data_IF_730866722570
#
_entry.id   IF_730866722570
#
_cell.length_a   1.000
_cell.length_b   1.000
_cell.length_c   1.000
_cell.angle_alpha   90.00
_cell.angle_beta   90.00
_cell.angle_gamma   90.00
#
_symmetry.space_group_name_H-M   'P 1'
#
loop_
_entity.id
_entity.type
_entity.pdbx_description
1 polymer ?
#
# COMPACT_ATOMS: atom_id res chain seq x y z
N UNK A 1 -4.27 -31.99 -2.27
CA UNK A 1 -4.85 -31.09 -2.92
C UNK A 1 -4.17 -30.40 -4.53
N UNK A 2 -4.02 -30.32 -5.60
CA UNK A 2 -3.40 -30.21 -6.75
C UNK A 2 -2.80 -28.67 -6.93
N UNK A 3 -2.18 -28.13 -6.40
CA UNK A 3 -1.31 -27.33 -6.58
C UNK A 3 -1.45 -26.47 -7.58
N UNK A 4 -1.13 -25.48 -7.93
CA UNK A 4 -1.13 -24.28 -9.22
C UNK A 4 0.29 -24.80 -9.64
N UNK A 5 0.51 -24.96 -11.17
CA UNK A 5 1.58 -24.56 -11.53
C UNK A 5 1.97 -23.82 -11.33
N UNK A 6 3.41 -23.18 -11.65
CA UNK A 6 4.34 -22.01 -11.59
C UNK A 6 3.74 -20.92 -12.66
N UNK A 7 3.69 -21.46 -13.76
CA UNK A 7 2.95 -21.22 -15.12
C UNK A 7 1.51 -20.37 -14.66
N UNK A 8 1.06 -21.30 -14.03
CA UNK A 8 -0.27 -21.06 -13.83
C UNK A 8 -0.72 -19.90 -12.25
N UNK A 9 0.66 -19.73 -11.84
CA UNK A 9 0.74 -18.91 -10.67
C UNK A 9 1.23 -17.42 -11.07
N UNK A 10 1.84 -17.65 -11.91
CA UNK A 10 2.61 -16.47 -12.94
C UNK A 10 1.51 -15.65 -13.64
N UNK A 11 0.77 -16.61 -14.49
CA UNK A 11 -0.46 -15.63 -15.00
C UNK A 11 -1.67 -15.34 -14.05
N UNK A 12 -2.23 -16.14 -12.98
CA UNK A 12 -2.90 -15.00 -12.02
C UNK A 12 -2.72 -14.20 -11.52
N UNK A 13 -1.42 -14.30 -10.82
CA UNK A 13 -0.55 -13.04 -10.40
C UNK A 13 -0.55 -11.70 -11.18
N UNK A 14 -0.10 -11.88 -12.83
CA UNK A 14 -0.14 -11.10 -13.86
C UNK A 14 -1.37 -10.26 -13.56
N UNK A 15 -2.52 -11.43 -14.11
CA UNK A 15 -3.72 -11.08 -14.07
C UNK A 15 -4.52 -10.01 -13.08
N UNK A 16 -3.67 -9.90 -11.76
CA UNK A 16 -4.16 -9.24 -11.17
C UNK A 16 -3.23 -7.87 -10.45
N UNK A 17 -2.22 -8.02 -10.52
CA UNK A 17 -1.43 -6.67 -10.49
C UNK A 17 -1.72 -6.09 -11.66
N UNK A 18 -2.39 -6.04 -12.86
CA UNK A 18 -2.73 -5.73 -13.79
C UNK A 18 -3.95 -4.97 -13.77
N UNK A 19 -4.45 -4.86 -12.38
CA UNK A 19 -6.04 -4.60 -12.59
C UNK A 19 -7.03 -5.02 -12.86
N UNK A 20 -7.05 -6.77 -13.06
CA UNK A 20 -7.96 -7.29 -13.79
C UNK A 20 -8.93 -7.91 -11.87
N UNK A 21 -9.71 -7.98 -12.26
CA UNK A 21 -11.13 -8.47 -11.29
C UNK A 21 -11.00 -9.99 -10.84
N UNK A 22 -10.99 -10.52 -9.65
CA UNK A 22 -11.08 -12.38 -9.55
C UNK A 22 -11.68 -12.79 -10.55
N UNK A 23 -13.25 -12.32 -10.97
CA UNK A 23 -13.92 -13.05 -11.94
C UNK A 23 -13.39 -13.20 -13.31
N UNK A 24 -12.60 -12.06 -13.43
CA UNK A 24 -11.99 -11.75 -15.06
C UNK A 24 -10.74 -12.85 -14.94
N UNK A 25 -9.63 -12.39 -13.83
CA UNK A 25 -9.05 -13.62 -13.77
C UNK A 25 -8.68 -14.94 -13.77
N UNK A 26 -10.40 -15.45 -13.05
CA UNK A 26 -10.80 -17.18 -13.97
C UNK A 26 -10.90 -17.11 -15.04
N UNK A 27 -11.35 -16.28 -15.63
CA UNK A 27 -12.15 -16.09 -16.96
C UNK A 27 -10.78 -16.37 -17.91
N UNK A 28 -9.61 -15.40 -17.47
CA UNK A 28 -8.43 -15.66 -18.56
C UNK A 28 -7.34 -16.87 -18.14
N UNK A 29 -7.65 -17.21 -16.82
CA UNK A 29 -6.55 -18.36 -16.37
C UNK A 29 -7.35 -19.94 -16.60
N UNK A 30 -8.23 -20.27 -15.80
CA UNK A 30 -9.01 -20.74 -16.15
C UNK A 30 -8.92 -21.67 -14.96
N UNK A 31 -8.09 -20.95 -13.96
CA UNK A 31 -7.76 -21.22 -12.45
C UNK A 31 -9.11 -20.92 -11.93
N UNK A 32 -9.91 -21.99 -10.93
CA UNK A 32 -11.14 -21.61 -10.01
C UNK A 32 -10.88 -20.92 -9.10
N UNK A 33 -12.18 -19.95 -8.85
CA UNK A 33 -12.26 -18.84 -7.82
C UNK A 33 -11.66 -18.70 -6.86
N UNK A 34 -11.92 -19.83 -5.97
CA UNK A 34 -11.00 -19.79 -4.26
C UNK A 34 -9.70 -20.57 -4.31
N UNK A 35 -9.51 -21.07 -5.55
CA UNK A 35 -7.80 -20.98 -5.94
C UNK A 35 -7.20 -19.80 -6.03
N UNK A 36 -7.76 -19.24 -6.90
CA UNK A 36 -6.98 -17.14 -7.09
C UNK A 36 -7.34 -16.75 -5.88
N UNK A 37 -7.97 -16.73 -5.13
CA UNK A 37 -8.27 -16.03 -4.01
C UNK A 37 -7.11 -16.57 -3.27
N UNK A 38 -7.36 -17.50 -2.87
CA UNK A 38 -5.75 -18.30 -2.01
C UNK A 38 -4.72 -18.23 -1.95
N UNK A 39 -4.24 -17.82 -3.59
CA UNK A 39 -3.20 -17.81 -4.33
C UNK A 39 -3.08 -16.14 -3.68
N UNK A 40 -3.79 -15.59 -3.80
CA UNK A 40 -3.55 -13.74 -3.81
C UNK A 40 -3.33 -13.68 -2.21
N UNK A 41 -3.71 -14.67 -0.86
CA UNK A 41 -3.42 -14.72 0.12
C UNK A 41 -2.07 -15.33 0.84
N UNK A 42 -2.30 -16.07 0.09
CA UNK A 42 -0.92 -16.65 0.53
C UNK A 42 0.42 -16.32 0.45
N UNK A 43 0.08 -15.69 -0.81
CA UNK A 43 1.27 -14.96 -2.00
C UNK A 43 1.72 -13.08 -1.20
N UNK A 44 0.44 -12.80 -0.78
CA UNK A 44 0.34 -11.30 -0.12
C UNK A 44 0.93 -11.59 1.23
N UNK A 45 0.77 -12.51 2.12
CA UNK A 45 1.39 -12.67 3.35
C UNK A 45 2.88 -12.39 3.39
N UNK A 46 3.75 -13.83 1.85
CA UNK A 46 5.24 -13.67 2.35
C UNK A 46 5.72 -12.35 1.15
N UNK A 47 5.11 -12.02 0.32
CA UNK A 47 5.55 -10.33 0.19
C UNK A 47 5.51 -9.01 0.99
N UNK A 48 4.23 -9.12 1.86
CA UNK A 48 4.53 -8.20 2.86
C UNK A 48 5.61 -8.37 3.67
N UNK A 49 5.66 -9.60 4.47
CA UNK A 49 6.82 -10.50 5.45
C UNK A 49 8.01 -10.09 4.64
N UNK A 50 8.61 -9.98 3.27
CA UNK A 50 9.69 -9.74 2.53
C UNK A 50 9.84 -8.34 2.47
N UNK A 51 8.45 -7.79 1.87
CA UNK A 51 8.79 -6.30 2.57
C UNK A 51 9.11 -5.55 3.58
N UNK A 52 8.31 -5.79 4.60
CA UNK A 52 8.80 -5.64 5.86
C UNK A 52 10.25 -6.01 6.01
N UNK A 53 11.08 -6.81 5.90
CA UNK A 53 12.67 -7.30 5.80
C UNK A 53 13.23 -6.45 5.10
N UNK A 54 13.00 -6.39 3.51
CA UNK A 54 14.32 -5.76 2.90
C UNK A 54 13.84 -4.14 3.07
N UNK A 55 13.07 -3.43 3.53
CA UNK A 55 12.53 -2.19 3.15
C UNK A 55 12.82 -1.61 4.16
N UNK A 56 14.26 -1.30 4.66
CA UNK A 56 14.88 -1.21 6.19
C UNK A 56 15.66 -0.73 5.86
N UNK A 57 16.78 0.14 6.81
CA UNK A 57 17.73 1.14 6.76
C UNK A 57 18.00 1.52 6.02
N UNK A 58 16.80 2.39 5.10
CA UNK A 58 17.22 3.57 3.91
C UNK A 58 17.43 5.06 3.94
N UNK A 59 18.16 5.07 3.31
CA UNK A 59 18.86 6.92 2.87
C UNK A 59 17.31 7.59 2.47
N UNK A 60 16.55 8.07 2.92
CA UNK A 60 15.16 8.86 2.07
C UNK A 60 15.70 10.46 2.57
N UNK A 61 16.02 11.40 1.33
CA UNK A 61 15.63 12.62 1.67
C UNK A 61 14.45 13.45 1.78
N UNK A 62 13.56 13.09 1.03
CA UNK A 62 12.03 13.32 1.21
C UNK A 62 11.12 12.55 0.85
N UNK A 63 10.25 12.72 1.92
CA UNK A 63 8.94 11.20 2.35
C UNK A 63 7.61 12.24 1.90
N UNK A 64 7.17 11.78 0.74
CA UNK A 64 5.65 12.31 1.04
C UNK A 64 4.51 11.26 1.49
N UNK A 65 3.85 11.49 1.88
CA UNK A 65 2.64 10.73 2.50
C UNK A 65 1.31 10.99 2.54
N UNK A 66 0.52 10.31 2.24
CA UNK A 66 -1.49 10.56 1.96
C UNK A 66 -1.90 9.34 1.68
N UNK A 67 -3.17 9.16 2.12
CA UNK A 67 -4.22 8.11 1.81
C UNK A 67 -5.31 7.93 1.07
N UNK A 68 -5.46 6.77 0.79
CA UNK A 68 -6.55 6.42 -0.36
C UNK A 68 -7.93 6.05 0.38
N UNK A 69 -8.63 6.70 0.11
CA UNK A 69 -9.98 5.85 0.37
C UNK A 69 -10.77 4.90 -0.11
N UNK A 70 -11.18 3.85 0.24
CA UNK A 70 -11.84 3.18 -0.30
C UNK A 70 -12.93 2.37 0.69
N UNK A 71 -13.64 1.00 0.55
CA UNK A 71 -14.47 0.68 1.15
C UNK A 71 -14.26 -1.12 1.07
N UNK A 72 -14.63 -2.03 2.20
CA UNK A 72 -15.42 -2.80 2.01
C UNK A 72 -16.68 -3.32 2.57
N UNK A 73 -16.96 -4.52 1.58
CA UNK A 73 -18.29 -4.96 2.19
C UNK A 73 -19.48 -3.61 1.23
N UNK A 74 -19.59 -2.62 2.07
CA UNK A 74 -20.40 -1.34 1.56
C UNK A 74 -20.15 -0.14 2.68
N UNK A 75 -20.21 1.20 1.64
CA UNK A 75 -19.72 2.59 2.71
C UNK A 75 -20.30 2.33 4.27
N UNK A 76 -19.31 3.20 4.94
CA UNK A 76 -19.48 3.16 6.62
C UNK A 76 -21.30 3.67 6.91
N UNK A 77 -21.57 4.70 6.18
CA UNK A 77 -23.37 5.40 6.03
C UNK A 77 -24.34 3.92 6.21
N UNK A 78 -23.63 2.78 5.24
CA UNK A 78 -24.75 2.18 4.66
C UNK A 78 -24.53 0.23 5.50
N UNK A 79 -23.72 0.78 6.82
CA UNK A 79 -23.42 -0.77 7.23
C UNK A 79 -24.50 -0.21 8.56
N UNK A 80 -24.53 -1.98 8.58
CA UNK A 80 -25.38 -2.35 10.24
C UNK A 80 -24.20 -2.55 10.66
N UNK A 81 -24.71 -2.72 12.19
CA UNK A 81 -23.85 -2.95 13.50
C UNK A 81 -22.82 -4.30 13.33
N UNK A 82 -23.72 -5.42 13.35
CA UNK A 82 -23.20 -6.13 12.68
C UNK A 82 -22.13 -6.95 11.82
N UNK A 83 -22.47 -6.16 10.73
CA UNK A 83 -21.76 -6.17 9.38
C UNK A 83 -20.32 -5.22 9.70
N UNK A 84 -20.36 -4.25 10.74
CA UNK A 84 -19.34 -3.40 11.37
C UNK A 84 -17.99 -4.66 12.17
N UNK A 85 -19.09 -4.99 12.99
CA UNK A 85 -17.85 -5.56 13.55
C UNK A 85 -17.23 -6.82 13.16
N UNK A 86 -17.51 -7.30 11.57
CA UNK A 86 -16.98 -8.14 10.99
C UNK A 86 -16.37 -7.44 9.75
N UNK A 87 -15.48 -5.96 10.18
CA UNK A 87 -14.88 -5.40 9.08
C UNK A 87 -15.54 -4.52 7.70
N UNK A 88 -16.92 -5.09 7.91
CA UNK A 88 -17.48 -3.55 6.47
C UNK A 88 -17.37 -2.19 7.06
N UNK A 89 -16.98 -1.18 6.19
CA UNK A 89 -17.46 0.00 6.10
C UNK A 89 -16.35 0.90 5.34
N UNK A 90 -15.93 1.81 5.69
CA UNK A 90 -14.48 2.73 5.04
C UNK A 90 -13.45 1.73 5.51
N UNK A 91 -12.55 2.38 4.21
CA UNK A 91 -11.51 1.58 4.83
C UNK A 91 -10.18 2.37 4.62
N UNK A 92 -9.24 2.92 4.31
CA UNK A 92 -7.92 3.65 4.01
C UNK A 92 -6.90 3.48 4.26
N UNK A 93 -6.10 3.44 2.72
CA UNK A 93 -4.30 3.30 2.64
C UNK A 93 -3.63 4.06 3.00
N UNK A 94 -3.09 3.98 3.77
CA UNK A 94 -1.68 4.78 4.02
C UNK A 94 -0.92 4.54 3.04
N UNK A 95 -0.02 5.69 2.48
CA UNK A 95 1.48 4.81 1.88
C UNK A 95 2.29 6.23 1.82
N UNK A 96 3.83 5.97 2.52
CA UNK A 96 5.03 6.60 2.57
C UNK A 96 5.35 6.18 1.27
N UNK A 97 5.84 7.40 0.43
CA UNK A 97 6.82 7.15 -0.88
C UNK A 97 7.64 8.29 -0.88
N UNK A 98 9.23 7.72 -1.32
CA UNK A 98 10.27 8.36 -1.48
C UNK A 98 10.03 9.12 -2.81
N UNK A 99 10.07 10.41 -2.39
CA UNK A 99 10.00 11.03 -3.89
C UNK A 99 11.49 11.57 -4.68
N UNK A 100 12.17 10.79 -4.45
CA UNK A 100 13.01 10.66 -5.25
C UNK A 100 13.56 9.25 -5.88
N UNK A 101 12.94 8.10 -5.08
CA UNK A 101 13.23 6.75 -5.75
C UNK A 101 11.98 6.00 -6.42
N UNK A 102 10.95 7.10 -5.84
CA UNK A 102 9.43 6.50 -6.09
C UNK A 102 9.52 4.72 -4.92
N UNK A 103 10.39 4.67 -4.46
CA UNK A 103 9.96 3.26 -3.48
C UNK A 103 8.54 3.93 -2.65
N UNK A 104 7.92 2.61 -2.58
CA UNK A 104 7.07 2.81 -1.55
C UNK A 104 7.72 2.12 -0.03
N UNK A 105 7.99 2.98 0.58
CA UNK A 105 8.69 2.65 1.62
C UNK A 105 7.55 1.60 2.83
N UNK A 106 6.70 2.55 3.27
CA UNK A 106 5.44 1.91 3.97
C UNK A 106 4.36 1.95 3.34
N UNK A 107 3.30 1.16 3.94
CA UNK A 107 2.18 1.10 3.35
C UNK A 107 1.26 0.76 4.65
N UNK A 108 -0.05 0.88 5.12
CA UNK A 108 -0.97 0.47 6.02
C UNK A 108 -2.60 0.76 5.59
N UNK A 109 -3.26 -0.65 5.44
CA UNK A 109 -4.51 -0.45 5.34
C UNK A 109 -4.93 -0.35 6.98
N UNK A 110 -6.12 0.23 7.05
CA UNK A 110 -6.78 0.51 8.13
C UNK A 110 -7.89 1.63 8.58
N UNK A 111 -7.93 2.21 9.32
CA UNK A 111 -8.68 3.50 9.77
C UNK A 111 -8.28 4.26 9.83
N UNK A 112 -8.88 5.68 9.47
CA UNK A 112 -8.18 6.78 9.47
C UNK A 112 -8.26 7.49 10.88
N UNK A 113 -8.06 7.31 11.95
CA UNK A 113 -8.18 8.03 13.30
C UNK A 113 -6.45 7.96 13.56
N UNK A 114 -6.45 8.71 14.71
CA UNK A 114 -4.47 8.96 15.27
C UNK A 114 -4.18 7.50 15.69
N UNK A 115 -4.77 6.52 16.19
CA UNK A 115 -3.74 5.05 16.30
C UNK A 115 -3.44 4.56 14.71
N UNK A 116 -3.99 4.33 14.32
CA UNK A 116 -3.72 4.18 12.62
C UNK A 116 -2.55 5.42 12.28
N UNK A 117 -2.65 6.30 12.31
CA UNK A 117 -1.58 7.14 12.09
C UNK A 117 -0.24 7.04 12.43
N UNK A 118 -0.40 7.03 14.08
CA UNK A 118 0.76 6.32 14.87
C UNK A 118 1.50 5.34 14.14
N UNK A 119 1.05 4.21 14.06
CA UNK A 119 1.10 3.04 14.09
C UNK A 119 1.99 3.01 12.22
N UNK A 120 1.62 3.80 11.44
CA UNK A 120 2.24 4.13 9.69
C UNK A 120 2.94 5.15 9.98
N UNK A 121 3.56 6.17 11.19
CA UNK A 121 4.57 6.93 11.06
C UNK A 121 5.85 6.40 12.24
N UNK A 122 5.50 5.54 13.09
CA UNK A 122 6.25 4.68 13.85
C UNK A 122 6.75 3.55 12.59
N UNK A 123 6.04 2.84 12.10
CA UNK A 123 6.53 2.08 10.42
C UNK A 123 7.81 2.97 9.78
N UNK A 124 7.18 3.73 9.00
CA UNK A 124 8.15 4.58 8.67
C UNK A 124 9.66 5.18 8.84
N UNK A 125 9.39 5.54 10.30
CA UNK A 125 10.66 5.75 10.82
C UNK A 125 11.20 4.68 11.28
N UNK A 126 11.04 3.59 11.36
CA UNK A 126 11.73 2.41 11.94
C UNK A 126 12.42 1.82 10.36
N UNK A 127 12.13 2.36 9.14
CA UNK A 127 12.64 1.80 8.04
C UNK A 127 13.74 3.07 7.41
N UNK A 128 13.89 4.68 8.04
CA UNK A 128 14.63 5.07 7.79
C UNK A 128 15.87 5.86 9.14
N UNK A 129 16.77 6.03 8.42
CA UNK A 129 17.99 5.91 9.26
C UNK A 129 18.47 7.16 8.94
N UNK A 130 18.25 8.19 8.42
CA UNK A 130 18.72 9.39 8.39
C UNK A 130 17.59 10.47 8.66
N UNK A 131 18.20 11.64 9.55
CA UNK A 131 17.17 13.12 9.01
C UNK A 131 15.92 12.72 7.69
N UNK A 132 15.21 13.07 7.81
CA UNK A 132 14.72 13.39 6.27
C UNK A 132 13.37 14.13 6.19
N UNK A 133 13.05 15.04 4.92
CA UNK A 133 12.05 15.78 4.51
C UNK A 133 10.92 14.97 4.40
N UNK A 134 9.88 15.43 5.49
CA UNK A 134 8.47 14.60 5.51
C UNK A 134 7.55 15.51 4.59
N UNK A 135 6.37 15.76 3.58
CA UNK A 135 5.63 16.03 3.04
C UNK A 135 4.00 15.47 3.49
N UNK A 136 2.81 15.83 4.68
CA UNK A 136 1.99 15.17 4.40
C UNK A 136 0.55 16.28 3.61
N UNK A 137 -0.48 15.70 3.20
CA UNK A 137 -1.92 16.41 3.49
C UNK A 137 -2.07 17.40 5.06
N UNK A 138 -2.69 18.08 4.78
CA UNK A 138 -3.05 18.83 6.04
C UNK A 138 -4.07 18.12 7.11
N UNK A 139 -4.46 16.91 6.83
CA UNK A 139 -4.83 15.46 8.09
C UNK A 139 -4.10 15.91 9.22
N UNK A 140 -5.28 16.22 10.32
CA UNK A 140 -4.46 16.49 11.53
C UNK A 140 -4.00 15.71 12.66
N UNK A 141 -4.33 14.22 12.23
CA UNK A 141 -3.71 13.18 12.80
C UNK A 141 -2.26 13.05 12.54
N UNK A 142 -2.13 13.79 11.20
CA UNK A 142 -0.52 13.24 11.12
C UNK A 142 0.59 14.43 12.03
N UNK A 143 0.01 15.37 12.96
CA UNK A 143 0.88 16.33 13.31
C UNK A 143 1.34 15.58 15.08
N UNK A 144 0.28 14.66 15.07
CA UNK A 144 0.71 14.12 16.69
C UNK A 144 1.82 12.59 16.08
N UNK A 145 1.11 11.61 15.23
CA UNK A 145 1.68 10.50 14.81
C UNK A 145 3.29 10.72 14.31
N UNK A 146 3.40 12.40 13.94
CA UNK A 146 4.83 12.52 13.44
C UNK A 146 5.41 12.95 14.25
N UNK A 147 5.28 13.89 15.08
CA UNK A 147 6.27 14.16 16.84
C UNK A 147 6.38 12.70 16.92
N UNK A 148 5.56 12.48 17.33
CA UNK A 148 5.85 10.54 18.18
C UNK A 148 6.75 9.52 17.68
N UNK A 149 6.76 9.90 16.21
CA UNK A 149 7.46 8.61 15.53
C UNK A 149 8.93 8.88 15.42
N UNK A 150 9.19 10.37 15.20
CA UNK A 150 10.25 10.84 14.51
C UNK A 150 11.00 11.91 15.59
N UNK A 151 10.26 12.34 16.43
CA UNK A 151 10.70 13.73 17.72
C UNK A 151 11.14 14.77 16.85
N UNK A 152 11.89 15.68 16.98
CA UNK A 152 12.81 16.70 16.61
C UNK A 152 13.51 16.37 15.75
N UNK A 153 14.21 15.11 15.11
CA UNK A 153 15.24 14.59 14.10
C UNK A 153 14.33 14.61 12.59
N UNK A 154 13.70 15.76 12.09
CA UNK A 154 12.94 15.48 11.23
C UNK A 154 12.78 17.29 10.94
N UNK A 155 12.41 17.07 9.05
CA UNK A 155 12.10 18.27 8.58
C UNK A 155 10.54 17.88 8.25
N UNK A 156 9.66 18.93 8.45
CA UNK A 156 8.33 18.38 8.58
C UNK A 156 7.37 19.38 7.98
N UNK A 157 6.35 19.76 6.76
CA UNK A 157 5.51 20.39 6.95
C UNK A 157 4.24 20.00 6.13
N UNK A 158 3.19 20.84 6.21
CA UNK A 158 2.17 19.92 5.64
C UNK A 158 2.11 21.04 4.52
N UNK A 159 1.23 20.52 3.31
CA UNK A 159 0.61 20.80 2.04
C UNK A 159 -0.99 20.82 2.17
N UNK A 160 -1.74 21.83 2.27
CA UNK A 160 -3.02 22.09 2.26
C UNK A 160 -3.42 22.67 0.59
N UNK A 161 -3.87 21.83 0.11
CA UNK A 161 -4.51 22.34 -1.32
C UNK A 161 -5.92 23.08 -1.31
N UNK A 162 -6.05 24.19 -1.45
CA UNK A 162 -7.26 25.06 -1.72
C UNK A 162 -8.04 24.90 -2.87
N UNK A 163 -9.14 24.07 -2.70
CA UNK A 163 -10.00 24.38 -4.19
C UNK A 163 -11.37 25.23 -4.17
N UNK A 164 -11.20 25.48 -5.52
CA UNK A 164 -12.49 26.30 -6.11
C UNK A 164 -13.13 25.88 -6.06
N UNK A 165 -14.60 26.56 -5.97
CA UNK A 165 -16.14 26.22 -5.89
C UNK A 165 -16.32 25.43 -6.95
N UNK A 166 -17.00 24.46 -6.73
CA UNK A 166 -17.41 23.33 -7.33
C UNK A 166 -18.82 24.24 -8.42
N UNK A 167 -18.77 24.03 -10.11
CA UNK A 167 -19.80 24.10 -10.56
C UNK A 167 -20.77 23.20 -10.48
N UNK A 168 -22.24 23.67 -9.82
CA UNK A 168 -23.24 22.59 -9.32
C UNK A 168 -24.03 21.88 -10.09
N UNK A 169 -23.30 22.15 -11.53
CA UNK A 169 -24.13 21.24 -12.63
C UNK A 169 -23.29 19.82 -13.37
N UNK A 170 -21.70 19.92 -12.25
CA UNK A 170 -21.19 18.90 -12.80
C UNK A 170 -20.06 18.12 -11.46
N UNK A 171 -20.94 18.42 -10.58
CA UNK A 171 -20.44 17.57 -9.10
C UNK A 171 -20.48 16.28 -9.01
N UNK A 172 -20.73 15.46 -10.13
CA UNK A 172 -20.41 14.14 -9.97
C UNK A 172 -19.27 13.25 -10.92
N UNK A 173 -18.77 14.11 -12.15
CA UNK A 173 -17.21 13.73 -12.71
C UNK A 173 -16.49 14.89 -12.50
N UNK A 174 -16.66 16.32 -12.38
CA UNK A 174 -15.29 16.94 -12.56
C UNK A 174 -15.03 17.09 -11.09
N UNK A 175 -13.73 17.00 -10.37
CA UNK A 175 -13.30 17.75 -8.88
C UNK A 175 -13.09 18.70 -8.90
N UNK A 176 -13.47 19.60 -8.14
CA UNK A 176 -13.36 21.36 -7.96
C UNK A 176 -11.51 21.27 -8.70
N UNK A 177 -11.58 22.30 -9.02
CA UNK A 177 -10.03 22.79 -9.44
C UNK A 177 -9.25 23.10 -8.37
N UNK A 178 -8.15 22.62 -8.13
CA UNK A 178 -7.17 23.37 -7.21
C UNK A 178 -6.95 24.49 -7.50
N UNK A 179 -7.19 25.46 -6.78
CA UNK A 179 -6.75 27.14 -7.38
C UNK A 179 -5.29 27.67 -6.45
N UNK A 180 -5.08 26.60 -5.31
CA UNK A 180 -3.63 27.39 -4.86
C UNK A 180 -3.20 26.13 -4.02
N UNK A 181 -2.19 26.30 -2.80
CA UNK A 181 -1.76 25.64 -1.97
C UNK A 181 -1.36 26.27 -0.66
N UNK A 182 -1.39 25.88 0.48
CA UNK A 182 -1.21 26.41 1.68
C UNK A 182 -0.03 25.23 2.44
N UNK A 183 1.13 25.90 2.33
CA UNK A 183 2.18 25.23 3.36
C UNK A 183 2.50 25.82 4.62
N UNK A 184 2.40 24.59 5.43
CA UNK A 184 2.60 25.18 6.83
C UNK A 184 3.70 24.51 7.46
N UNK A 185 4.83 24.74 7.67
CA UNK A 185 5.94 24.39 8.06
C UNK A 185 5.66 24.16 9.47
N UNK A 186 5.66 22.77 10.04
CA UNK A 186 5.64 22.19 11.44
C UNK A 186 6.74 21.61 12.17
N UNK A 187 7.48 21.11 11.73
CA UNK A 187 9.03 20.98 12.44
C UNK A 187 10.12 21.00 11.50
N UNK A 188 11.38 21.27 12.22
CA UNK A 188 12.64 21.72 12.18
C UNK A 188 12.50 22.70 10.50
N UNK A 189 13.29 22.33 9.48
CA UNK A 189 13.40 23.74 8.34
C UNK A 189 13.60 22.89 6.56
N UNK A 190 12.00 22.65 6.58
CA UNK A 190 11.92 21.53 5.04
C UNK A 190 12.25 22.90 4.41
N UNK A 191 12.90 22.69 3.43
CA UNK A 191 13.35 23.11 1.77
C UNK A 191 12.06 23.36 1.01
N UNK A 192 11.41 24.47 0.91
CA UNK A 192 9.85 24.88 0.28
C UNK A 192 10.13 24.08 -1.30
N UNK A 193 10.92 24.52 -2.03
CA UNK A 193 11.09 23.91 -3.25
C UNK A 193 10.25 22.53 -2.95
N UNK A 194 10.64 21.56 -2.13
CA UNK A 194 10.09 20.12 -2.13
C UNK A 194 9.08 19.60 -0.84
N UNK A 195 8.46 21.20 -0.84
CA UNK A 195 7.18 20.31 0.05
C UNK A 195 6.15 20.23 -1.46
N UNK A 196 5.76 19.01 -1.23
CA UNK A 196 4.83 18.50 -2.10
C UNK A 196 4.56 17.50 -1.79
N UNK A 197 2.97 17.39 -2.64
CA UNK A 197 2.25 15.81 -2.08
C UNK A 197 1.97 14.78 -3.72
N UNK A 198 2.51 15.43 -4.30
CA UNK A 198 2.50 15.15 -6.04
C UNK A 198 2.89 13.61 -6.74
N UNK A 199 3.91 13.20 -5.89
CA UNK A 199 4.53 11.79 -6.28
C UNK A 199 3.72 10.76 -5.63
N UNK A 200 2.72 11.34 -4.19
CA UNK A 200 2.31 10.25 -3.19
C UNK A 200 0.76 9.97 -4.11
N UNK A 201 0.00 11.18 -4.15
CA UNK A 201 -1.25 11.36 -5.37
C UNK A 201 -1.10 10.77 -6.34
N UNK A 202 -0.17 10.90 -7.10
CA UNK A 202 0.56 10.36 -8.24
C UNK A 202 0.92 8.60 -8.21
N UNK A 203 1.04 7.98 -6.96
CA UNK A 203 0.80 6.91 -6.48
C UNK A 203 -0.57 6.58 -6.69
N UNK A 204 -1.43 7.42 -5.98
CA UNK A 204 -3.00 6.67 -5.15
C UNK A 204 -3.28 6.97 -6.66
N UNK A 205 -3.15 7.30 -7.88
CA UNK A 205 -3.91 6.80 -8.88
C UNK A 205 -3.05 5.59 -9.50
N UNK A 206 -1.88 5.25 -9.10
CA UNK A 206 -1.34 4.10 -9.89
C UNK A 206 -1.92 2.87 -9.49
N UNK A 207 -2.59 2.90 -7.49
CA UNK A 207 -3.23 2.19 -7.04
C UNK A 207 -4.58 1.57 -7.98
N UNK A 208 -5.30 3.08 -8.28
CA UNK A 208 -7.03 3.16 -8.49
C UNK A 208 -6.69 2.54 -10.41
N UNK A 209 -6.22 2.31 -10.86
CA UNK A 209 -5.65 2.26 -12.21
C UNK A 209 -5.22 0.48 -12.24
N UNK A 210 -4.37 -0.06 -11.48
CA UNK A 210 -3.52 -1.44 -10.92
C UNK A 210 -4.44 -1.88 -10.03
N UNK A 211 -4.72 -1.78 -9.19
CA UNK A 211 -5.34 -2.27 -8.00
C UNK A 211 -6.85 -2.47 -8.29
N UNK A 212 -7.77 -3.39 -9.11
CA UNK A 212 -9.03 -3.43 -9.46
C UNK A 212 -10.04 -2.99 -8.27
N UNK A 213 -9.52 -3.34 -6.90
CA UNK A 213 -10.50 -3.27 -5.73
C UNK A 213 -10.99 -1.69 -5.77
N UNK A 214 -9.85 -0.46 -5.95
CA UNK A 214 -9.77 0.97 -5.91
C UNK A 214 -10.70 1.57 -6.95
N UNK A 215 -11.11 0.79 -8.06
CA UNK A 215 -11.57 1.72 -9.23
C UNK A 215 -13.18 1.89 -8.74
N UNK A 216 -13.45 3.00 -9.05
CA UNK A 216 -13.97 4.39 -8.68
C UNK A 216 -15.46 3.80 -9.63
N UNK A 217 -16.45 3.78 -9.17
CA UNK A 217 -18.03 3.71 -9.62
C UNK A 217 -18.41 2.22 -10.22
N UNK A 218 -17.13 1.02 -9.67
CA UNK A 218 -17.38 -0.25 -9.84
C UNK A 218 -18.14 -0.87 -9.08
N UNK A 219 -18.76 -2.35 -9.32
CA UNK A 219 -19.21 -3.17 -7.90
C UNK A 219 -17.48 -3.87 -7.52
N UNK A 220 -16.06 -3.39 -7.63
CA UNK A 220 -15.08 -4.05 -7.77
C UNK A 220 -14.47 -4.37 -5.73
N UNK A 221 -15.34 -3.68 -5.41
CA UNK A 221 -14.58 -3.75 -3.76
C UNK A 221 -14.60 -4.59 -2.98
N UNK A 222 -13.84 -4.97 -2.41
CA UNK A 222 -13.74 -6.18 -1.20
C UNK A 222 -14.99 -6.70 -0.15
N UNK A 223 -15.11 -7.77 -0.18
CA UNK A 223 -16.01 -8.37 0.81
C UNK A 223 -15.43 -8.47 2.10
N UNK A 224 -13.97 -8.35 2.25
CA UNK A 224 -12.97 -8.69 3.51
C UNK A 224 -11.90 -7.74 3.13
N UNK A 225 -11.90 -7.83 4.37
CA UNK A 225 -10.61 -6.82 4.81
C UNK A 225 -9.09 -7.49 4.54
N UNK A 226 -8.83 -8.81 4.75
CA UNK A 226 -7.97 -9.25 4.21
C UNK A 226 -7.57 -9.61 2.88
N UNK A 227 -8.56 -9.28 2.30
CA UNK A 227 -8.42 -9.54 0.76
C UNK A 227 -8.10 -8.33 0.38
N UNK A 228 -8.92 -7.23 1.01
CA UNK A 228 -8.47 -5.76 0.54
C UNK A 228 -7.13 -5.44 0.62
N UNK A 229 -6.68 -5.83 2.03
CA UNK A 229 -4.96 -5.57 2.17
C UNK A 229 -3.85 -6.65 1.48
N UNK A 230 -4.46 -7.72 1.33
CA UNK A 230 -3.74 -9.31 0.37
C UNK A 230 -3.28 -8.23 -1.21
N UNK A 231 -4.59 -7.86 -1.81
CA UNK A 231 -3.95 -6.87 -2.74
C UNK A 231 -3.03 -5.94 -2.85
N UNK A 232 -3.12 -5.10 -1.72
CA UNK A 232 -2.48 -3.72 -1.50
C UNK A 232 -1.16 -4.18 -1.53
N UNK A 233 -0.78 -5.16 -0.68
CA UNK A 233 0.26 -5.64 -0.21
C UNK A 233 1.27 -6.67 -1.87
N UNK A 234 0.29 -7.54 -2.23
CA UNK A 234 0.76 -8.11 -3.79
C UNK A 234 1.16 -6.84 -4.60
N UNK A 235 0.10 -5.86 -4.84
CA UNK A 235 0.80 -4.73 -5.42
C UNK A 235 1.89 -3.74 -5.48
N UNK A 236 2.09 -3.83 -4.44
CA UNK A 236 3.23 -2.62 -3.85
C UNK A 236 4.86 -3.54 -4.42
N UNK A 237 4.35 -5.35 -3.45
CA UNK A 237 5.47 -5.64 -4.14
C UNK A 237 5.88 -5.82 -5.23
N UNK A 238 4.81 -6.00 -6.38
CA UNK A 238 4.91 -5.77 -7.86
C UNK A 238 5.32 -4.30 -8.56
N UNK A 239 5.21 -3.67 -7.88
CA UNK A 239 5.33 -1.92 -8.02
C UNK A 239 6.83 -1.94 -7.80
N UNK A 240 7.49 -1.89 -6.60
CA UNK A 240 8.66 -2.05 -6.01
C UNK A 240 9.75 -2.60 -6.58
N UNK A 241 9.23 -3.71 -7.15
CA UNK A 241 10.55 -5.17 -7.67
C UNK A 241 10.04 -5.45 -9.00
N UNK A 242 9.22 -5.50 -9.38
CA UNK A 242 8.55 -5.65 -10.73
C UNK A 242 8.37 -4.64 -11.51
N UNK A 243 7.93 -3.87 -11.46
CA UNK A 243 7.79 -2.72 -12.03
C UNK A 243 8.68 -2.04 -12.49
N UNK A 244 8.90 -1.54 -13.90
CA UNK A 244 10.05 -0.45 -14.21
C UNK A 244 9.34 1.00 -14.23
N UNK A 245 9.91 1.75 -13.64
CA UNK A 245 9.58 3.29 -13.79
C UNK A 245 9.77 3.84 -15.00
N UNK A 246 8.65 4.64 -15.21
CA UNK A 246 8.66 5.10 -16.61
C UNK A 246 10.11 6.33 -17.04
N UNK A 247 10.24 7.36 -16.00
CA UNK A 247 11.42 8.12 -15.29
C UNK A 247 12.69 7.78 -14.97
N UNK A 248 12.66 6.66 -14.06
CA UNK A 248 13.61 6.23 -13.43
C UNK A 248 14.84 5.26 -14.43
N UNK A 249 13.68 4.53 -15.50
CA UNK A 249 14.40 3.37 -16.44
C UNK A 249 14.65 2.15 -15.80
N UNK A 250 14.16 2.45 -14.42
CA UNK A 250 14.54 0.86 -13.28
C UNK A 250 13.33 1.32 -12.64
N UNK A 251 13.43 -0.02 -11.77
CA UNK A 251 12.20 -0.90 -10.76
C UNK A 251 12.84 0.25 -9.43
N UNK A 252 11.75 1.08 -8.58
CA UNK A 252 12.08 1.99 -7.60
C UNK A 252 13.14 1.05 -6.45
N UNK A 253 12.95 -0.18 -6.03
CA UNK A 253 13.65 -0.67 -5.23
C UNK A 253 15.20 -1.08 -6.02
N UNK A 254 15.36 -0.98 -7.86
CA UNK A 254 16.83 -0.96 -8.33
C UNK A 254 17.59 0.53 -7.79
N UNK A 255 16.76 1.40 -7.83
CA UNK A 255 17.07 3.00 -7.31
C UNK A 255 17.32 3.57 -6.11
N UNK A 256 16.65 2.62 -5.06
CA UNK A 256 16.81 2.71 -4.11
C UNK A 256 18.34 1.81 -3.20
N UNK A 257 18.51 1.12 -3.94
CA UNK A 257 19.73 0.36 -3.60
C UNK A 257 19.28 -0.96 -3.05
N UNK A 258 17.97 -1.47 -2.76
CA UNK A 258 17.88 -2.64 -1.99
C UNK A 258 17.50 -3.52 -3.26
N UNK A 259 17.21 -3.74 -4.36
CA UNK A 259 17.84 -4.77 -5.50
C UNK A 259 18.43 -4.66 -6.70
N UNK A 260 19.41 -5.15 -7.06
CA UNK A 260 19.97 -5.52 -8.50
C UNK A 260 19.72 -5.54 -9.63
N UNK A 261 18.26 -6.32 -9.54
CA UNK A 261 17.75 -6.40 -11.03
C UNK A 261 16.11 -6.12 -11.25
N UNK A 262 15.49 -6.02 -12.36
CA UNK A 262 14.22 -6.19 -11.81
C UNK A 262 13.68 -7.47 -12.27
N UNK A 263 12.86 -8.16 -10.69
CA UNK A 263 12.35 -8.83 -10.44
C UNK A 263 10.84 -9.52 -11.42
N UNK A 264 11.09 -10.72 -12.27
CA UNK A 264 10.06 -11.57 -12.83
C UNK A 264 8.82 -11.47 -11.95
N UNK A 265 7.24 -11.53 -12.14
CA UNK A 265 6.65 -12.39 -11.25
C UNK A 265 6.44 -13.66 -10.68
N UNK A 266 7.46 -14.31 -11.91
CA UNK A 266 7.82 -15.97 -11.50
C UNK A 266 9.01 -15.99 -10.40
N UNK A 267 10.00 -14.71 -10.29
CA UNK A 267 10.72 -15.35 -8.80
C UNK A 267 10.15 -14.11 -7.50
N UNK A 268 8.93 -13.59 -7.77
CA UNK A 268 8.38 -13.04 -6.27
C UNK A 268 7.25 -14.13 -6.27
N UNK A 269 6.86 -15.36 -7.09
CA UNK A 269 6.16 -16.23 -6.78
C UNK A 269 7.00 -17.18 -6.26
N UNK A 270 8.31 -17.67 -6.17
CA UNK A 270 9.12 -18.36 -5.47
C UNK A 270 9.59 -17.92 -4.19
N UNK A 271 9.06 -16.57 -3.63
CA UNK A 271 8.35 -16.69 -2.09
C UNK A 271 7.50 -17.30 -1.12
N UNK A 272 6.81 -18.01 -2.49
CA UNK A 272 5.91 -19.17 -1.69
C UNK A 272 6.54 -20.33 -1.36
N UNK A 273 6.63 -21.17 0.17
CA UNK A 273 7.45 -22.67 0.03
C UNK A 273 6.83 -23.30 -0.67
N UNK A 274 7.75 -23.55 -1.07
CA UNK A 274 7.95 -25.32 -1.61
C UNK A 274 7.51 -26.46 -1.12
N UNK A 275 7.25 -26.59 -2.17
CA UNK A 275 6.37 -28.39 -1.95
C UNK A 275 7.11 -29.54 -1.32
N UNK A 276 7.07 -30.20 -0.16
CA UNK A 276 8.13 -30.93 0.70
C UNK A 276 8.01 -31.08 1.64
N UNK A 277 7.98 -29.82 2.47
CA UNK A 277 7.87 -29.76 3.78
C UNK A 277 6.43 -30.25 4.79
N UNK A 278 6.54 -30.76 5.89
CA UNK A 278 5.52 -31.78 6.14
C UNK A 278 4.43 -31.01 7.20
N UNK A 279 4.67 -29.73 7.03
CA UNK A 279 3.36 -28.60 7.67
C UNK A 279 3.07 -27.45 7.09
N UNK A 280 2.62 -27.57 6.21
CA UNK A 280 1.78 -26.06 5.35
C UNK A 280 1.89 -24.37 6.60
N UNK A 281 1.40 -25.11 7.44
CA UNK A 281 1.31 -24.22 8.37
C UNK A 281 2.44 -23.32 9.54
N UNK A 282 3.06 -24.61 9.76
CA UNK A 282 4.63 -24.34 10.25
C UNK A 282 5.87 -23.80 9.49
N UNK A 283 5.83 -23.98 8.19
CA UNK A 283 6.37 -23.69 6.79
C UNK A 283 6.36 -21.96 7.21
N UNK A 284 5.14 -21.59 6.37
CA UNK A 284 5.11 -20.61 6.67
C UNK A 284 4.88 -19.80 7.73
N UNK A 285 4.67 -19.97 8.96
CA UNK A 285 4.89 -19.27 10.21
C UNK A 285 6.74 -19.44 10.49
N UNK A 286 7.00 -20.62 9.76
CA UNK A 286 8.93 -20.19 9.74
C UNK A 286 9.27 -19.77 8.79
N UNK A 287 8.76 -19.72 7.70
CA UNK A 287 8.82 -18.61 6.87
C UNK A 287 8.82 -16.77 7.13
N UNK A 288 7.56 -16.76 7.77
CA UNK A 288 7.48 -15.38 8.25
C UNK A 288 8.04 -14.72 9.29
N UNK A 289 8.72 -15.60 10.35
CA UNK A 289 9.27 -15.69 11.37
C UNK A 289 11.39 -15.19 11.11
N UNK A 290 11.45 -16.20 9.97
CA UNK A 290 12.94 -16.22 9.08
C UNK A 290 12.73 -14.82 8.64
N UNK A 291 11.62 -14.11 8.20
CA UNK A 291 11.75 -12.62 7.24
C UNK A 291 11.59 -11.59 8.46
N UNK A 292 11.76 -12.07 9.67
CA UNK A 292 11.24 -11.04 10.48
C UNK A 292 9.74 -10.74 11.23
N UNK A 293 8.66 -11.44 10.64
CA UNK A 293 7.45 -11.11 10.43
C UNK A 293 6.93 -11.83 12.13
N UNK A 294 6.67 -10.74 13.23
CA UNK A 294 6.11 -11.16 14.47
C UNK A 294 4.61 -11.41 14.20
N UNK A 295 4.56 -12.97 14.97
CA UNK A 295 3.26 -13.17 15.45
C UNK A 295 1.64 -12.23 15.58
N UNK A 296 2.37 -10.90 16.34
CA UNK A 296 1.84 -10.03 17.34
C UNK A 296 1.38 -8.65 15.75
N UNK A 297 2.07 -8.58 14.97
CA UNK A 297 1.49 -7.97 13.27
C UNK A 297 0.49 -8.46 12.93
N UNK A 298 0.13 -9.81 12.68
CA UNK A 298 -0.98 -10.18 12.67
C UNK A 298 -2.34 -10.41 13.02
N UNK A 299 -2.03 -9.94 14.17
CA UNK A 299 -3.15 -9.70 14.96
C UNK A 299 -3.76 -8.51 15.19
N UNK A 300 -3.27 -7.29 14.46
CA UNK A 300 -3.80 -6.04 14.34
C UNK A 300 -4.92 -5.88 13.07
N UNK A 301 -5.66 -6.51 13.03
CA UNK A 301 -7.12 -5.98 12.43
C UNK A 301 -7.94 -6.17 13.27
N UNK A 302 -7.82 -4.85 14.42
CA UNK A 302 -8.76 -4.82 15.20
C UNK A 302 -10.41 -4.60 14.54
N UNK A 303 -10.79 -5.56 14.65
CA UNK A 303 -12.30 -5.14 14.28
C UNK A 303 -12.84 -4.13 15.03
#
# INVERSE_FOLDING_TARGET
MNRLSKEQQVQVVAALVEGNSIRATVRLTGVAKNTVVKLLLDLADVCAAYHDKIVRNLRVRRLQCDEIWQYVGAKAKNVSLEKKAIGWGDVWTRTALDADTKLCVSYLVGGRDLGWAKEFMEDCASRIRNRVQITTDGHKAYLEAVENAFGADIDYAQLQKIYGAVNENETRYSPARCIGCDMKVVSGDPDPKHVSTSFVERQNLSMRMSIRRFTRLTNAFSKKIENHAAAVALWFMYYNFCRVHQTLRVTPAMESGIADHVWSIEEMCTLLPMEGSATKKADKALLLKALGGDDSRQAVVPF
#
